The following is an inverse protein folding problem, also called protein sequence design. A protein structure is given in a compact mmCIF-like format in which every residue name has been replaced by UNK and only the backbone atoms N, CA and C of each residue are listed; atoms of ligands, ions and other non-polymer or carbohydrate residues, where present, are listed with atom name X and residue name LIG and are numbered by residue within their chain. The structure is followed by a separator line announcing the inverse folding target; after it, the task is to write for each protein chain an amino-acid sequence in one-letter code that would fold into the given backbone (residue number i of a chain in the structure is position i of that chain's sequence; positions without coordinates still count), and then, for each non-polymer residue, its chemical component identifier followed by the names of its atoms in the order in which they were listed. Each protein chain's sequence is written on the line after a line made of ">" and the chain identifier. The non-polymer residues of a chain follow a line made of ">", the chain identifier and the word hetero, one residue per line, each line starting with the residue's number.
data_IF_788520703337
#
_entry.id   IF_788520703337
#
_cell.length_a   1.000
_cell.length_b   1.000
_cell.length_c   1.000
_cell.angle_alpha   90.00
_cell.angle_beta   90.00
_cell.angle_gamma   90.00
#
_symmetry.space_group_name_H-M   'P 1'
#
loop_
_entity.id
_entity.type
_entity.pdbx_description
1 polymer ?
#
# COMPACT_ATOMS: atom_id res chain seq x y z
N UNK A 1 80.37 8.28 -7.44
CA UNK A 1 79.68 9.53 -6.59
C UNK A 1 78.23 8.78 -7.78
N UNK A 2 77.18 8.19 -7.28
CA UNK A 2 75.97 8.21 -7.87
C UNK A 2 75.07 9.26 -7.35
N UNK A 3 74.84 9.77 -7.88
CA UNK A 3 73.24 11.03 -8.01
C UNK A 3 71.99 10.01 -6.97
N UNK A 4 71.82 10.19 -5.86
CA UNK A 4 70.57 9.78 -5.53
C UNK A 4 69.55 10.16 -6.13
N UNK A 5 68.75 9.25 -6.37
CA UNK A 5 66.84 9.93 -7.19
C UNK A 5 66.13 10.42 -6.17
N UNK A 6 65.49 12.06 -6.69
CA UNK A 6 64.73 12.45 -6.15
C UNK A 6 63.07 11.50 -6.15
N UNK A 7 62.47 11.17 -5.50
CA UNK A 7 61.74 10.95 -4.97
C UNK A 7 60.45 11.48 -4.98
N UNK A 8 60.06 11.59 -6.07
CA UNK A 8 58.98 12.82 -6.31
C UNK A 8 57.61 11.98 -5.69
N UNK A 9 57.10 12.76 -5.00
CA UNK A 9 56.09 13.41 -3.78
C UNK A 9 54.33 13.47 -4.52
N UNK A 10 54.57 12.61 -5.43
CA UNK A 10 53.27 13.20 -6.17
C UNK A 10 52.34 11.35 -5.47
N UNK A 11 52.05 11.88 -3.98
CA UNK A 11 50.83 11.69 -3.65
C UNK A 11 49.41 12.10 -4.09
N UNK A 12 49.13 11.78 -5.25
CA UNK A 12 47.96 12.33 -6.03
C UNK A 12 46.77 11.89 -5.01
N UNK A 13 46.59 12.52 -3.70
CA UNK A 13 45.14 12.54 -3.15
C UNK A 13 44.84 14.04 -4.38
N UNK A 14 43.46 13.12 -4.68
CA UNK A 14 42.39 14.11 -5.71
C UNK A 14 41.48 14.94 -4.64
N UNK A 15 42.24 15.52 -4.17
CA UNK A 15 41.21 16.69 -2.96
C UNK A 15 40.18 17.49 -4.27
N UNK A 16 39.06 17.62 -3.60
CA UNK A 16 38.12 18.87 -4.46
C UNK A 16 39.60 20.15 -4.23
N UNK A 17 40.48 20.38 -4.56
CA UNK A 17 41.43 21.16 -4.51
C UNK A 17 41.48 22.32 -5.50
N UNK A 18 40.78 23.02 -5.75
CA UNK A 18 40.48 24.73 -6.32
C UNK A 18 39.32 23.72 -7.72
N UNK A 19 38.33 23.77 -7.48
CA UNK A 19 37.38 24.23 -8.44
C UNK A 19 37.11 25.52 -7.97
N UNK A 20 37.36 26.83 -9.10
CA UNK A 20 36.85 27.95 -8.91
C UNK A 20 35.29 28.34 -7.62
N UNK A 21 35.38 28.85 -6.85
CA UNK A 21 33.72 29.28 -6.33
C UNK A 21 32.83 29.67 -7.40
N UNK A 22 33.31 30.08 -8.07
CA UNK A 22 32.55 30.57 -9.21
C UNK A 22 31.78 29.13 -10.33
N UNK A 23 32.82 28.24 -10.76
CA UNK A 23 32.19 26.99 -10.82
C UNK A 23 31.54 25.97 -9.82
N UNK A 24 31.96 25.95 -9.02
CA UNK A 24 30.89 25.56 -7.60
C UNK A 24 29.35 25.97 -7.73
N UNK A 25 29.50 27.42 -7.29
CA UNK A 25 28.36 27.97 -7.71
C UNK A 25 27.70 27.93 -8.64
N UNK A 26 28.23 27.93 -9.66
CA UNK A 26 27.64 27.56 -11.23
C UNK A 26 26.86 26.24 -11.27
N UNK A 27 27.53 25.02 -11.03
CA UNK A 27 27.07 24.11 -10.84
C UNK A 27 25.83 23.80 -9.73
N UNK A 28 26.29 24.20 -8.31
CA UNK A 28 25.29 24.74 -7.74
C UNK A 28 23.74 25.14 -7.92
N UNK A 29 23.69 25.89 -8.51
CA UNK A 29 22.95 27.17 -9.23
C UNK A 29 21.84 26.47 -10.30
N UNK A 30 22.94 25.05 -11.09
CA UNK A 30 22.39 24.24 -12.12
C UNK A 30 21.21 23.25 -11.24
N UNK A 31 22.20 22.67 -10.38
CA UNK A 31 21.28 21.72 -9.44
C UNK A 31 20.10 22.79 -8.76
N UNK A 32 20.15 23.46 -8.60
CA UNK A 32 18.77 23.59 -7.80
C UNK A 32 17.78 24.46 -8.35
N UNK A 33 18.23 25.02 -9.75
CA UNK A 33 17.41 24.92 -10.97
C UNK A 33 16.61 23.68 -11.44
N UNK A 34 17.55 22.96 -11.70
CA UNK A 34 16.56 21.64 -11.94
C UNK A 34 16.04 21.11 -11.06
N UNK A 35 16.20 21.20 -9.44
CA UNK A 35 15.13 20.61 -8.30
C UNK A 35 13.94 21.52 -8.44
N UNK A 36 14.56 22.42 -8.28
CA UNK A 36 13.04 23.50 -8.92
C UNK A 36 12.22 23.06 -9.81
N UNK A 37 12.32 23.25 -10.95
CA UNK A 37 12.18 22.41 -12.18
C UNK A 37 11.12 21.50 -11.95
N UNK A 38 11.45 20.63 -11.62
CA UNK A 38 11.49 18.99 -11.14
C UNK A 38 10.04 18.67 -10.26
N UNK A 39 10.10 20.22 -8.82
CA UNK A 39 9.31 20.48 -7.79
C UNK A 39 8.58 20.73 -8.78
N UNK A 40 8.63 21.99 -9.37
CA UNK A 40 7.18 22.60 -10.37
C UNK A 40 6.39 21.56 -11.57
N UNK A 41 7.19 20.60 -11.82
CA UNK A 41 6.98 19.69 -12.76
C UNK A 41 5.67 18.82 -11.99
N UNK A 42 5.94 18.25 -10.68
CA UNK A 42 5.57 17.64 -9.64
C UNK A 42 4.10 18.26 -9.46
N UNK A 43 4.07 19.24 -9.12
CA UNK A 43 2.81 20.19 -8.49
C UNK A 43 1.84 20.69 -9.80
N UNK A 44 2.68 21.11 -10.56
CA UNK A 44 1.53 21.63 -11.59
C UNK A 44 1.43 20.46 -12.96
N UNK A 45 2.31 19.36 -13.19
CA UNK A 45 2.38 18.60 -14.15
C UNK A 45 1.66 17.48 -13.81
N UNK A 46 1.15 16.96 -12.44
CA UNK A 46 0.85 15.83 -11.90
C UNK A 46 -0.56 15.60 -12.07
N UNK A 47 -0.96 14.86 -12.55
CA UNK A 47 -3.02 13.99 -12.95
C UNK A 47 -3.36 14.24 -11.18
N UNK A 48 -4.79 14.50 -10.85
CA UNK A 48 -5.01 14.10 -9.77
C UNK A 48 -4.54 12.26 -9.34
N UNK A 49 -4.10 12.44 -8.11
CA UNK A 49 -3.45 11.13 -7.06
C UNK A 49 -4.77 10.37 -7.03
N UNK A 50 -6.03 10.59 -6.91
CA UNK A 50 -7.28 9.64 -6.35
C UNK A 50 -8.58 10.43 -6.51
N UNK A 51 -9.48 9.58 -7.26
CA UNK A 51 -10.99 10.13 -7.25
C UNK A 51 -11.81 9.59 -5.75
N UNK A 52 -13.04 10.48 -5.53
CA UNK A 52 -13.54 9.81 -4.74
C UNK A 52 -14.89 10.36 -4.76
N UNK A 53 -16.21 9.84 -4.81
CA UNK A 53 -17.49 9.73 -5.38
C UNK A 53 -18.11 9.27 -4.02
N UNK A 54 -19.40 9.98 -3.78
CA UNK A 54 -20.20 9.30 -2.72
C UNK A 54 -21.58 8.30 -3.13
N UNK A 55 -21.41 7.52 -3.27
CA UNK A 55 -22.77 6.68 -3.64
C UNK A 55 -23.98 6.52 -2.07
N UNK A 56 -25.09 6.82 -3.28
CA UNK A 56 -26.32 5.99 -1.52
C UNK A 56 -26.62 4.91 -2.67
N UNK A 57 -27.30 3.98 -1.89
CA UNK A 57 -27.13 2.64 -2.12
C UNK A 57 -28.27 2.03 -1.55
N UNK A 58 -29.60 1.89 -1.97
CA UNK A 58 -30.96 1.39 -1.31
C UNK A 58 -30.40 -0.10 -0.50
N UNK A 59 -30.39 -0.01 0.65
CA UNK A 59 -30.78 -1.20 1.61
C UNK A 59 -31.56 -2.23 0.49
N UNK A 60 -30.59 -3.61 0.01
CA UNK A 60 -31.38 -4.54 -0.50
C UNK A 60 -32.27 -5.36 0.39
N UNK A 61 -31.52 -5.83 1.71
CA UNK A 61 -32.40 -6.96 2.67
C UNK A 61 -31.66 -5.96 3.89
N UNK A 62 -32.46 -6.27 5.13
CA UNK A 62 -32.35 -5.86 6.36
C UNK A 62 -32.28 -7.12 7.33
N UNK A 63 -32.92 -8.31 6.65
CA UNK A 63 -33.22 -8.98 7.33
C UNK A 63 -33.43 -10.44 7.46
N UNK A 64 -32.29 -10.73 7.21
CA UNK A 64 -32.49 -12.85 6.97
C UNK A 64 -31.11 -13.52 7.43
N UNK A 65 -29.82 -12.94 8.29
CA UNK A 65 -28.79 -13.59 8.84
C UNK A 65 -29.68 -13.97 9.97
N UNK A 66 -29.62 -15.16 9.95
CA UNK A 66 -30.99 -15.99 10.94
C UNK A 66 -30.56 -16.96 11.14
N UNK A 67 -30.43 -17.80 12.35
CA UNK A 67 -29.56 -19.63 12.71
C UNK A 67 -30.61 -20.39 11.18
N UNK A 68 -31.91 -20.20 10.86
CA UNK A 68 -32.32 -20.78 10.02
C UNK A 68 -31.66 -20.54 8.95
N UNK A 69 -31.25 -19.30 8.30
CA UNK A 69 -30.75 -19.84 6.97
C UNK A 69 -29.13 -20.34 7.18
N UNK A 70 -28.64 -19.95 8.21
CA UNK A 70 -27.00 -20.25 8.61
C UNK A 70 -27.24 -21.77 8.32
N UNK A 71 -28.81 -23.26 8.72
CA UNK A 71 -28.66 -24.11 8.70
C UNK A 71 -28.90 -24.74 7.01
N UNK A 72 -29.88 -23.77 6.42
CA UNK A 72 -30.12 -23.65 4.75
C UNK A 72 -28.90 -23.77 3.76
N UNK A 73 -28.13 -23.04 4.66
CA UNK A 73 -26.67 -23.00 3.37
C UNK A 73 -25.71 -24.10 4.34
N UNK A 74 -25.58 -24.67 5.18
CA UNK A 74 -24.45 -25.69 5.86
C UNK A 74 -24.98 -26.62 5.02
N UNK A 75 -25.93 -27.06 4.18
CA UNK A 75 -26.46 -28.02 3.89
C UNK A 75 -27.16 -29.06 4.29
N UNK A 76 -27.84 -30.57 4.12
CA UNK A 76 -28.37 -31.64 5.01
C UNK A 76 -26.89 -32.91 5.63
N UNK A 77 -25.65 -32.36 5.54
CA UNK A 77 -24.91 -33.39 5.77
C UNK A 77 -23.82 -33.16 6.97
N UNK A 78 -24.55 -31.54 7.27
CA UNK A 78 -23.71 -31.15 8.55
C UNK A 78 -24.32 -30.88 9.50
N UNK A 79 -24.08 -31.48 10.91
CA UNK A 79 -25.17 -31.36 12.14
C UNK A 79 -24.54 -30.29 12.92
N UNK A 80 -25.56 -29.34 12.78
CA UNK A 80 -25.54 -27.62 13.35
C UNK A 80 -25.76 -28.03 14.90
N UNK A 81 -24.75 -28.08 15.76
CA UNK A 81 -25.64 -27.83 17.36
C UNK A 81 -26.18 -26.84 17.94
N UNK A 82 -26.60 -25.47 17.02
CA UNK A 82 -27.25 -24.44 16.97
C UNK A 82 -28.98 -24.72 17.11
N UNK A 83 -28.99 -24.52 18.30
CA UNK A 83 -30.59 -23.84 18.98
C UNK A 83 -31.07 -22.91 18.54
N UNK A 84 -32.63 -23.09 18.05
CA UNK A 84 -33.24 -22.16 17.70
C UNK A 84 -33.53 -21.70 18.72
N UNK A 85 -33.17 -20.68 19.32
CA UNK A 85 -34.03 -20.10 20.58
C UNK A 85 -33.59 -18.38 19.94
N UNK A 86 -33.01 -17.93 19.06
CA UNK A 86 -33.39 -16.62 18.81
C UNK A 86 -34.91 -16.68 17.93
N UNK A 87 -35.86 -15.94 18.15
CA UNK A 87 -36.88 -15.44 17.57
C UNK A 87 -36.36 -13.76 16.93
N UNK A 88 -35.36 -13.38 17.58
CA UNK A 88 -34.87 -12.20 16.88
C UNK A 88 -33.31 -12.51 16.71
N UNK A 89 -33.39 -12.85 15.03
CA UNK A 89 -32.56 -12.82 14.17
C UNK A 89 -31.23 -11.48 14.48
N UNK A 90 -30.06 -11.64 14.38
CA UNK A 90 -29.22 -10.34 14.22
C UNK A 90 -27.76 -10.98 14.20
N UNK A 91 -27.42 -11.72 15.11
CA UNK A 91 -26.03 -12.00 15.65
C UNK A 91 -25.31 -13.16 16.05
N UNK A 92 -26.51 -13.96 16.44
CA UNK A 92 -25.93 -15.90 16.45
C UNK A 92 -25.24 -16.18 15.31
N UNK A 93 -25.84 -15.64 14.16
CA UNK A 93 -25.95 -16.45 12.68
C UNK A 93 -23.93 -16.57 12.39
N UNK A 94 -23.67 -15.10 12.72
CA UNK A 94 -22.54 -14.78 12.25
C UNK A 94 -21.52 -15.43 12.90
N UNK A 95 -21.81 -15.68 14.23
CA UNK A 95 -20.65 -15.98 15.23
C UNK A 95 -20.61 -17.49 15.24
N UNK A 96 -22.28 -18.16 14.38
CA UNK A 96 -21.83 -19.76 14.26
C UNK A 96 -21.19 -20.09 13.02
N UNK A 97 -21.24 -18.74 11.79
CA UNK A 97 -20.50 -19.07 10.59
C UNK A 97 -18.96 -19.11 11.16
N UNK A 98 -18.38 -18.14 12.13
CA UNK A 98 -16.94 -18.14 12.42
C UNK A 98 -16.52 -19.29 13.23
N UNK A 99 -17.75 -19.83 13.67
CA UNK A 99 -17.34 -21.25 14.47
C UNK A 99 -16.99 -22.17 13.74
N UNK A 100 -16.93 -22.23 12.28
CA UNK A 100 -16.82 -23.20 11.38
C UNK A 100 -15.26 -23.13 10.73
N UNK A 101 -14.80 -24.31 10.31
CA UNK A 101 -13.28 -24.05 9.85
C UNK A 101 -13.12 -23.37 8.62
N UNK A 102 -11.74 -22.53 8.55
CA UNK A 102 -11.93 -21.65 7.81
C UNK A 102 -12.34 -21.75 5.90
N UNK A 103 -12.22 -23.18 5.57
CA UNK A 103 -12.61 -23.70 4.12
C UNK A 103 -13.88 -23.46 3.86
N UNK A 104 -14.93 -23.63 4.99
CA UNK A 104 -16.28 -23.62 4.77
C UNK A 104 -17.23 -22.20 5.25
N UNK A 105 -16.52 -21.76 5.58
CA UNK A 105 -16.71 -20.16 6.19
C UNK A 105 -17.38 -19.27 4.95
N UNK A 106 -16.57 -19.17 4.43
CA UNK A 106 -16.86 -18.23 3.13
C UNK A 106 -17.93 -18.87 2.03
N UNK A 107 -17.91 -19.93 1.87
CA UNK A 107 -18.86 -20.76 1.14
C UNK A 107 -20.04 -20.90 1.83
N UNK A 108 -20.37 -20.83 2.99
CA UNK A 108 -21.64 -20.52 3.88
C UNK A 108 -21.84 -18.62 3.96
N UNK A 109 -20.63 -18.30 4.02
CA UNK A 109 -21.20 -16.85 4.32
C UNK A 109 -22.00 -16.26 2.77
N UNK A 110 -21.27 -17.15 1.73
CA UNK A 110 -21.63 -16.82 0.75
C UNK A 110 -23.02 -16.87 -0.47
N UNK A 111 -23.56 -17.70 0.36
CA UNK A 111 -24.55 -18.54 0.45
C UNK A 111 -25.94 -17.49 1.00
N UNK A 112 -25.37 -17.14 2.35
CA UNK A 112 -26.72 -16.57 3.31
C UNK A 112 -26.49 -15.04 2.67
N UNK A 113 -25.46 -14.37 1.64
CA UNK A 113 -25.25 -12.93 1.29
C UNK A 113 -26.30 -13.23 -0.36
N UNK A 114 -25.62 -14.77 -1.07
CA UNK A 114 -26.68 -14.60 -2.20
C UNK A 114 -28.15 -14.94 -2.07
N UNK A 115 -28.92 -15.81 -1.29
CA UNK A 115 -29.69 -15.99 -0.66
C UNK A 115 -30.80 -14.40 -0.66
N UNK A 116 -30.22 -13.72 0.03
CA UNK A 116 -30.57 -11.81 -0.08
C UNK A 116 -30.46 -11.08 -1.19
N UNK A 117 -29.57 -11.58 -1.97
CA UNK A 117 -29.90 -10.75 -3.36
C UNK A 117 -31.12 -11.66 -4.49
N UNK A 118 -30.99 -12.77 -3.95
CA UNK A 118 -31.70 -12.93 -5.58
C UNK A 118 -33.38 -13.35 -5.22
N UNK A 119 -33.64 -13.01 -3.44
CA UNK A 119 -35.35 -12.93 -3.29
C UNK A 119 -35.35 -11.36 -3.23
N UNK A 120 -36.21 -10.97 -4.70
CA UNK A 120 -36.58 -9.99 -5.18
C UNK A 120 -37.76 -9.37 -4.61
N UNK A 121 -38.73 -10.46 -3.45
CA UNK A 121 -39.68 -9.98 -3.33
C UNK A 121 -39.64 -9.83 -1.68
N UNK A 122 -38.72 -9.84 -0.86
CA UNK A 122 -38.88 -9.30 0.55
C UNK A 122 -39.10 -7.95 1.01
N UNK A 123 -39.93 -7.37 1.28
CA UNK A 123 -40.07 -5.96 1.66
C UNK A 123 -39.12 -5.70 2.50
N UNK A 124 -38.36 -4.38 2.14
CA UNK A 124 -37.81 -3.15 3.03
C UNK A 124 -38.43 -3.70 4.43
N UNK A 125 -38.01 -3.41 5.07
CA UNK A 125 -38.47 -3.37 7.01
C UNK A 125 -39.42 -1.89 6.47
N UNK A 126 -40.93 -2.16 6.28
CA UNK A 126 -41.84 -1.12 5.78
C UNK A 126 -42.17 0.04 7.01
N UNK A 127 -41.58 -0.65 8.26
CA UNK A 127 -41.81 0.15 9.44
C UNK A 127 -40.89 -0.01 10.23
N UNK A 128 -40.27 1.40 11.17
CA UNK A 128 -39.56 1.34 11.99
C UNK A 128 -39.30 0.11 12.63
N UNK A 129 -38.56 -0.77 12.58
CA UNK A 129 -37.80 -1.84 13.05
C UNK A 129 -36.46 -1.43 13.10
N UNK A 130 -35.43 -1.47 14.58
CA UNK A 130 -34.41 -1.17 14.89
C UNK A 130 -33.63 -2.42 14.86
N UNK A 131 -32.96 -2.34 13.32
CA UNK A 131 -32.05 -3.42 12.43
C UNK A 131 -31.06 -3.09 13.31
N UNK A 132 -30.63 -4.02 13.76
CA UNK A 132 -29.33 -4.16 14.69
C UNK A 132 -28.11 -4.80 13.54
N UNK A 133 -29.20 -5.06 12.49
CA UNK A 133 -28.19 -5.74 11.30
C UNK A 133 -28.47 -5.44 10.17
N UNK A 134 -27.47 -4.85 8.93
CA UNK A 134 -27.96 -4.75 7.77
C UNK A 134 -26.98 -4.49 6.75
N UNK A 135 -27.72 -5.54 5.58
CA UNK A 135 -27.08 -5.71 4.36
C UNK A 135 -26.82 -4.57 3.03
N UNK A 136 -25.61 -4.57 2.38
CA UNK A 136 -25.74 -3.75 1.54
C UNK A 136 -25.36 -4.38 0.74
N UNK A 137 -25.81 -4.61 -0.83
CA UNK A 137 -25.03 -5.37 -1.79
C UNK A 137 -24.33 -3.82 -3.52
N UNK A 138 -23.41 -3.50 -3.54
CA UNK A 138 -23.09 -2.73 -4.93
C UNK A 138 -22.22 -3.28 -5.66
N UNK A 139 -22.59 -2.84 -7.43
CA UNK A 139 -21.39 -3.00 -8.06
C UNK A 139 -20.56 -2.14 -8.11
N UNK A 140 -19.32 -2.41 -8.71
CA UNK A 140 -18.28 -1.71 -9.06
C UNK A 140 -17.83 -1.34 -9.96
N UNK A 141 -17.95 -0.96 -11.47
CA UNK A 141 -17.60 -1.62 -12.86
C UNK A 141 -16.23 -0.59 -13.18
N UNK A 142 -15.43 -0.62 -14.09
CA UNK A 142 -14.53 -0.04 -14.76
C UNK A 142 -13.44 0.34 -14.52
N UNK A 143 -12.90 -0.36 -12.74
CA UNK A 143 -12.07 -0.51 -11.68
C UNK A 143 -10.65 -1.13 -13.37
N UNK A 144 -9.78 -0.83 -13.39
CA UNK A 144 -8.53 -1.32 -13.86
C UNK A 144 -7.09 -1.25 -12.71
N UNK A 145 -6.30 -2.32 -12.81
CA UNK A 145 -5.37 -2.60 -12.00
C UNK A 145 -4.06 -1.68 -11.77
N UNK A 146 -4.41 -0.11 -13.02
CA UNK A 146 -3.77 1.05 -12.95
C UNK A 146 -4.19 1.68 -12.27
N UNK A 147 -5.71 1.27 -11.26
CA UNK A 147 -5.84 2.23 -10.24
C UNK A 147 -5.61 2.08 -9.02
N UNK A 148 -4.56 0.83 -8.97
CA UNK A 148 -3.62 0.38 -8.00
C UNK A 148 -4.22 0.45 -6.70
N UNK A 149 -5.50 1.01 -6.04
CA UNK A 149 -5.78 1.09 -4.86
C UNK A 149 -7.47 1.35 -4.45
N UNK A 150 -8.22 0.55 -3.52
CA UNK A 150 -9.65 1.25 -3.29
C UNK A 150 -9.96 1.49 -2.01
N UNK A 151 -10.45 2.10 -1.70
CA UNK A 151 -11.46 2.05 -0.31
C UNK A 151 -12.54 2.86 0.03
N UNK A 152 -13.39 1.90 1.15
CA UNK A 152 -14.37 2.23 1.03
C UNK A 152 -14.69 2.63 2.71
N UNK A 153 -15.48 3.69 2.24
CA UNK A 153 -15.72 4.34 3.75
C UNK A 153 -17.25 4.39 4.06
N UNK A 154 -17.91 3.88 5.20
CA UNK A 154 -19.54 4.37 5.13
C UNK A 154 -19.82 5.20 6.37
N UNK A 155 -20.90 6.31 5.82
CA UNK A 155 -21.27 7.65 6.73
C UNK A 155 -22.58 6.97 7.25
N UNK A 156 -22.84 7.05 8.46
CA UNK A 156 -24.22 6.70 9.23
C UNK A 156 -25.14 8.04 9.04
N UNK A 157 -26.26 7.73 9.12
CA UNK A 157 -27.67 9.29 9.14
C UNK A 157 -27.02 9.58 10.90
N UNK A 158 -27.19 10.61 11.08
CA UNK A 158 -27.36 11.38 12.37
C UNK A 158 -28.81 11.92 12.45
N UNK A 159 -29.80 10.98 12.53
CA UNK A 159 -31.58 11.64 12.22
C UNK A 159 -31.60 12.55 13.54
N UNK A 160 -30.93 12.69 14.52
CA UNK A 160 -31.11 13.87 16.07
C UNK A 160 -30.02 14.58 15.83
N UNK A 161 -29.56 14.58 14.77
CA UNK A 161 -28.06 15.89 15.02
C UNK A 161 -27.49 16.15 16.69
N UNK A 162 -27.74 14.63 17.07
CA UNK A 162 -26.61 14.93 18.38
C UNK A 162 -25.47 14.41 18.79
N UNK A 163 -24.68 15.26 19.11
CA UNK A 163 -23.23 14.40 19.51
C UNK A 163 -23.42 13.12 20.44
N UNK A 164 -23.18 11.98 19.94
CA UNK A 164 -22.98 10.61 19.99
C UNK A 164 -21.77 9.80 19.27
N UNK A 165 -21.21 8.64 20.27
CA UNK A 165 -20.14 7.61 19.82
C UNK A 165 -21.02 6.28 19.95
N UNK A 166 -21.10 5.40 18.80
CA UNK A 166 -21.27 4.17 18.94
C UNK A 166 -20.62 3.11 18.11
N UNK A 167 -20.26 1.81 18.58
CA UNK A 167 -19.75 0.92 18.01
C UNK A 167 -20.75 0.39 16.97
N UNK A 168 -20.02 -0.14 15.72
CA UNK A 168 -20.49 -0.79 14.67
C UNK A 168 -19.49 -1.98 14.55
N UNK A 169 -19.59 -3.04 14.25
CA UNK A 169 -19.29 -4.50 13.58
C UNK A 169 -19.43 -4.58 11.98
N UNK A 170 -18.39 -4.43 11.01
CA UNK A 170 -18.64 -4.42 9.76
C UNK A 170 -17.85 -6.09 8.84
N UNK A 171 -18.60 -6.61 8.69
CA UNK A 171 -18.30 -7.74 8.25
C UNK A 171 -18.36 -7.60 6.39
N UNK A 172 -17.26 -7.26 5.77
CA UNK A 172 -16.84 -7.20 4.29
C UNK A 172 -17.25 -8.66 4.14
N UNK A 173 -18.15 -8.89 2.50
CA UNK A 173 -17.91 -9.93 1.83
C UNK A 173 -17.27 -9.18 -0.11
N UNK A 174 -16.61 -9.67 -0.77
CA UNK A 174 -16.17 -9.37 -2.16
C UNK A 174 -15.96 -10.41 -2.92
N UNK A 175 -16.84 -9.97 -4.44
CA UNK A 175 -16.24 -10.68 -5.19
C UNK A 175 -16.40 -9.93 -6.34
N UNK A 176 -15.00 -10.42 -7.07
CA UNK A 176 -14.47 -10.07 -8.13
C UNK A 176 -15.17 -11.06 -9.45
N UNK A 177 -15.83 -9.81 -10.50
CA UNK A 177 -16.28 -11.32 -11.78
C UNK A 177 -15.04 -11.31 -13.08
N UNK A 178 -14.94 -12.19 -13.78
CA UNK A 178 -13.95 -12.23 -14.58
C UNK A 178 -15.04 -13.67 -15.70
N UNK A 179 -14.66 -12.94 -17.12
CA UNK A 179 -15.36 -14.31 -18.00
C UNK A 179 -14.38 -15.42 -17.99
N UNK A 180 -15.23 -16.32 -17.72
CA UNK A 180 -14.18 -17.68 -18.21
C UNK A 180 -13.62 -17.82 -19.82
N UNK A 181 -12.45 -17.97 -20.02
CA UNK A 181 -11.96 -18.16 -21.20
C UNK A 181 -12.35 -19.90 -21.88
N UNK A 182 -12.76 -20.43 -21.27
CA UNK A 182 -12.85 -21.86 -21.87
C UNK A 182 -14.29 -21.80 -21.79
N UNK A 183 -15.45 -21.41 -21.14
CA UNK A 183 -16.86 -21.85 -21.29
C UNK A 183 -17.27 -20.45 -22.25
N UNK A 184 -17.21 -19.17 -21.98
CA UNK A 184 -17.73 -18.14 -22.10
C UNK A 184 -18.61 -17.30 -21.62
N UNK A 185 -18.41 -17.98 -20.13
CA UNK A 185 -19.73 -17.53 -18.88
C UNK A 185 -18.64 -16.64 -18.02
N UNK A 186 -19.39 -15.68 -17.65
CA UNK A 186 -19.12 -15.01 -16.44
C UNK A 186 -19.35 -15.60 -15.37
N UNK A 187 -17.88 -15.80 -14.17
CA UNK A 187 -17.86 -16.40 -12.99
C UNK A 187 -17.32 -15.74 -12.56
N UNK A 188 -17.28 -15.70 -10.91
CA UNK A 188 -16.69 -14.71 -9.77
C UNK A 188 -15.37 -15.75 -8.91
N UNK A 189 -14.66 -14.94 -8.42
CA UNK A 189 -13.28 -15.36 -7.50
C UNK A 189 -14.32 -14.10 -6.27
N UNK A 190 -13.66 -14.57 -4.99
CA UNK A 190 -13.91 -14.11 -3.70
C UNK A 190 -12.19 -13.70 -3.49
N UNK A 191 -12.72 -12.62 -3.43
CA UNK A 191 -11.37 -11.41 -2.97
C UNK A 191 -10.95 -11.34 -1.56
N UNK A 192 -12.12 -11.54 -0.76
CA UNK A 192 -11.63 -12.16 0.52
C UNK A 192 -12.01 -13.55 0.99
N UNK A 193 -11.20 -14.59 1.03
CA UNK A 193 -11.34 -15.62 1.13
C UNK A 193 -11.71 -15.92 2.66
N UNK A 194 -11.41 -14.91 3.40
CA UNK A 194 -11.27 -15.36 5.05
C UNK A 194 -12.46 -14.25 5.41
N UNK A 195 -13.50 -15.03 6.59
CA UNK A 195 -14.60 -14.05 7.22
C UNK A 195 -13.27 -13.34 8.22
N UNK A 196 -13.76 -11.93 7.64
CA UNK A 196 -13.28 -10.68 8.77
C UNK A 196 -14.33 -9.81 9.39
N UNK A 197 -14.13 -9.79 10.90
CA UNK A 197 -15.08 -8.64 11.79
C UNK A 197 -13.95 -7.40 11.64
N UNK A 198 -14.83 -6.10 11.67
CA UNK A 198 -14.22 -4.94 11.91
C UNK A 198 -14.96 -4.57 12.60
N UNK A 199 -14.30 -4.03 13.96
CA UNK A 199 -15.36 -2.99 15.11
C UNK A 199 -14.87 -1.67 14.52
N UNK A 200 -15.69 -1.08 14.40
CA UNK A 200 -15.24 0.49 14.45
C UNK A 200 -16.03 1.66 15.40
N UNK A 201 -15.34 2.20 16.06
CA UNK A 201 -16.23 3.14 17.01
C UNK A 201 -16.65 4.57 15.58
N UNK A 202 -17.44 5.10 15.52
CA UNK A 202 -18.36 5.87 14.70
C UNK A 202 -18.68 7.22 15.82
N UNK A 203 -18.35 8.33 15.41
CA UNK A 203 -18.39 9.68 16.16
C UNK A 203 -19.36 10.35 15.88
N UNK A 204 -20.52 10.59 15.66
CA UNK A 204 -21.28 11.96 15.54
C UNK A 204 -21.25 13.28 16.10
N UNK A 205 -20.64 14.15 15.07
CA UNK A 205 -20.94 15.63 15.52
C UNK A 205 -22.32 16.15 15.97
N UNK A 206 -22.26 16.88 17.10
CA UNK A 206 -23.76 17.58 16.96
C UNK A 206 -24.02 19.16 15.64
N UNK A 207 -25.17 18.81 15.70
CA UNK A 207 -25.90 19.82 14.51
C UNK A 207 -25.55 18.83 12.45
N UNK A 208 -24.44 17.91 12.42
CA UNK A 208 -24.67 17.38 11.46
C UNK A 208 -25.54 16.07 11.07
N UNK A 209 -25.94 16.26 9.75
CA UNK A 209 -26.41 15.58 9.71
C UNK A 209 -26.03 14.21 9.34
N UNK A 210 -25.02 13.94 8.79
CA UNK A 210 -24.05 12.65 9.29
C UNK A 210 -22.99 12.48 10.07
N UNK A 211 -22.81 11.15 10.67
CA UNK A 211 -21.58 10.52 11.29
C UNK A 211 -20.31 10.65 10.67
N UNK A 212 -19.32 11.01 11.35
CA UNK A 212 -17.65 10.88 10.47
C UNK A 212 -17.78 9.70 9.81
N UNK A 213 -17.16 9.46 8.32
CA UNK A 213 -16.99 8.08 7.59
C UNK A 213 -15.38 7.50 7.69
N UNK A 214 -16.05 6.31 8.08
CA UNK A 214 -15.05 4.91 8.50
C UNK A 214 -14.84 4.48 7.65
N UNK A 215 -13.52 3.99 7.38
CA UNK A 215 -12.90 3.04 6.65
C UNK A 215 -13.23 1.48 6.90
N UNK A 216 -13.46 0.79 5.91
CA UNK A 216 -13.70 -0.89 6.40
C UNK A 216 -13.98 -1.92 5.52
N UNK A 217 -13.32 -1.25 3.83
CA UNK A 217 -12.62 -2.29 3.30
C UNK A 217 -12.07 -1.51 2.73
N UNK A 218 -10.58 -2.37 2.23
CA UNK A 218 -9.36 -2.10 1.67
C UNK A 218 -9.23 -2.80 0.58
N UNK A 219 -8.98 -2.53 -0.89
CA UNK A 219 -7.99 -3.73 -1.56
C UNK A 219 -6.69 -3.10 -2.25
N UNK A 220 -5.70 -3.74 -1.85
CA UNK A 220 -4.42 -2.96 -2.56
C UNK A 220 -4.33 -3.22 -4.06
N UNK A 221 -4.97 -4.40 -4.41
CA UNK A 221 -4.71 -4.58 -5.86
C UNK A 221 -6.13 -4.53 -6.20
N UNK A 222 -6.41 -4.19 -7.73
CA UNK A 222 -7.72 -4.37 -7.93
C UNK A 222 -7.76 -5.59 -9.84
N UNK A 223 -7.38 -6.50 -9.46
CA UNK A 223 -7.54 -7.60 -10.62
C UNK A 223 -8.94 -7.83 -11.63
N UNK A 224 -10.15 -7.22 -10.86
CA UNK A 224 -11.10 -7.69 -11.89
C UNK A 224 -11.59 -6.09 -11.95
N UNK A 225 -12.23 -6.52 -13.09
CA UNK A 225 -12.92 -5.04 -13.69
C UNK A 225 -14.55 -4.74 -13.08
N UNK A 226 -14.92 -5.52 -12.37
CA UNK A 226 -16.34 -5.69 -11.99
C UNK A 226 -16.33 -6.31 -10.78
N UNK A 227 -16.77 -5.40 -9.39
CA UNK A 227 -16.71 -6.48 -8.34
C UNK A 227 -18.23 -6.03 -7.90
N UNK A 228 -18.81 -7.03 -6.97
CA UNK A 228 -19.88 -6.88 -6.09
C UNK A 228 -19.42 -6.64 -4.50
N UNK A 229 -19.78 -5.81 -3.83
CA UNK A 229 -19.26 -5.82 -2.44
C UNK A 229 -20.80 -6.05 -1.66
N UNK A 230 -20.84 -7.25 -0.76
CA UNK A 230 -21.66 -7.22 0.33
C UNK A 230 -20.82 -7.21 1.78
N UNK A 231 -21.95 -6.03 2.52
CA UNK A 231 -21.42 -5.51 3.88
C UNK A 231 -22.70 -5.91 4.53
N UNK A 232 -22.44 -6.16 5.66
CA UNK A 232 -23.09 -6.32 7.02
C UNK A 232 -22.79 -5.63 8.08
N UNK A 233 -23.49 -4.63 8.35
CA UNK A 233 -23.02 -3.67 9.37
C UNK A 233 -23.74 -4.60 10.70
N UNK A 234 -23.29 -4.79 11.91
CA UNK A 234 -23.77 -4.54 13.43
C UNK A 234 -23.59 -3.51 14.24
N UNK A 235 -24.43 -2.98 14.90
CA UNK A 235 -24.61 -1.94 15.38
C UNK A 235 -25.04 -1.91 17.05
N UNK A 236 -23.65 -1.27 17.77
CA UNK A 236 -24.62 -1.83 19.38
C UNK A 236 -25.65 -0.82 20.18
N UNK A 237 -26.18 0.18 18.89
CA UNK A 237 -27.26 1.07 19.19
C UNK A 237 -27.97 0.51 17.27
N UNK A 238 -29.40 0.99 18.16
CA UNK A 238 -30.74 0.57 16.48
C UNK A 238 -29.96 1.52 15.88
N UNK A 239 -29.93 1.69 14.93
CA UNK A 239 -29.73 2.41 13.79
C UNK A 239 -31.47 2.27 12.85
N UNK A 240 -31.75 3.33 13.30
CA UNK A 240 -33.52 3.61 12.40
C UNK A 240 -32.45 4.04 10.83
N UNK A 241 -32.66 3.34 10.22
CA UNK A 241 -31.92 3.20 8.75
C UNK A 241 -33.75 2.70 7.54
N UNK A 242 -33.96 4.60 7.42
CA UNK A 242 -34.84 4.08 6.62
C UNK A 242 -34.76 4.20 4.63
N UNK A 243 -34.32 2.49 4.70
CA UNK A 243 -34.30 2.01 3.05
C UNK A 243 -32.96 2.27 2.35
N UNK A 244 -32.24 3.82 2.81
CA UNK A 244 -31.26 4.23 1.91
C UNK A 244 -30.37 5.70 2.56
N UNK A 245 -30.45 5.58 3.45
CA UNK A 245 -29.73 6.22 4.74
C UNK A 245 -27.95 6.04 5.24
N UNK A 246 -27.71 5.28 4.95
CA UNK A 246 -25.85 5.06 4.64
C UNK A 246 -25.16 5.81 3.75
N UNK A 247 -24.39 6.41 3.59
CA UNK A 247 -23.50 7.28 2.21
C UNK A 247 -22.47 6.38 2.24
N UNK A 248 -22.08 5.95 1.14
CA UNK A 248 -20.52 5.49 1.09
C UNK A 248 -19.76 6.10 0.13
N UNK A 249 -18.45 6.72 0.88
CA UNK A 249 -17.42 7.00 0.09
C UNK A 249 -16.86 6.18 -0.58
N UNK A 250 -16.67 6.27 -2.36
CA UNK A 250 -15.71 5.05 -2.97
C UNK A 250 -14.36 6.06 -3.03
N UNK A 251 -13.28 5.78 -2.78
CA UNK A 251 -11.99 6.11 -3.14
C UNK A 251 -10.96 5.46 -3.97
N UNK A 252 -10.35 5.55 -5.11
CA UNK A 252 -9.58 4.86 -5.83
C UNK A 252 -8.62 5.95 -6.61
N UNK A 253 -7.41 5.04 -6.97
CA UNK A 253 -5.99 5.82 -7.23
C UNK A 253 -6.74 5.65 -9.09
N UNK A 254 -6.29 7.10 -9.59
CA UNK A 254 -6.27 7.47 -11.00
C UNK A 254 -5.36 6.76 -11.89
N UNK A 255 -5.81 5.86 -13.26
CA UNK A 255 -4.74 5.19 -14.02
C UNK A 255 -3.88 6.63 -14.66
N UNK A 256 -4.50 7.52 -14.46
CA UNK A 256 -3.34 8.72 -15.71
C UNK A 256 -2.26 8.83 -14.19
N UNK A 257 -2.63 9.27 -13.01
CA UNK A 257 -1.24 9.52 -12.18
C UNK A 257 -0.36 8.07 -12.10
N UNK A 258 -0.79 6.84 -11.99
CA UNK A 258 0.12 5.75 -12.06
C UNK A 258 0.82 5.92 -13.35
N UNK A 259 0.13 6.14 -14.13
CA UNK A 259 1.05 6.38 -15.60
C UNK A 259 2.26 7.50 -15.60
N UNK A 260 1.76 8.23 -14.76
CA UNK A 260 2.83 9.90 -15.02
C UNK A 260 3.48 9.07 -13.77
N UNK A 261 3.55 8.58 -12.55
CA UNK A 261 4.77 7.97 -11.79
C UNK A 261 5.43 6.89 -12.91
N UNK A 262 5.00 5.79 -13.76
CA UNK A 262 5.59 5.27 -14.19
C UNK A 262 6.47 6.25 -15.28
N UNK A 263 5.72 6.94 -15.77
CA UNK A 263 7.00 7.84 -16.91
C UNK A 263 8.17 8.24 -15.80
N UNK A 264 7.66 9.07 -14.92
CA UNK A 264 8.55 9.80 -13.48
C UNK A 264 9.52 8.67 -13.47
N UNK A 265 9.37 7.68 -12.74
CA UNK A 265 10.44 6.53 -12.61
C UNK A 265 11.07 6.38 -13.31
N UNK A 266 10.96 6.08 -14.75
CA UNK A 266 11.85 5.57 -15.95
C UNK A 266 12.60 6.86 -15.91
N UNK A 267 12.30 8.13 -16.34
CA UNK A 267 12.75 8.98 -16.31
C UNK A 267 14.31 9.33 -15.69
N UNK A 268 13.64 9.20 -14.41
CA UNK A 268 14.88 9.31 -13.25
C UNK A 268 15.69 7.94 -13.11
N UNK A 269 15.49 6.51 -13.52
CA UNK A 269 16.22 5.48 -14.38
C UNK A 269 16.99 5.50 -15.14
N UNK A 270 16.68 6.39 -15.93
CA UNK A 270 17.38 6.52 -17.37
C UNK A 270 18.48 7.50 -17.36
N UNK A 271 17.92 8.80 -16.03
CA UNK A 271 19.33 9.85 -16.00
C UNK A 271 19.98 8.98 -14.87
N UNK A 272 19.78 8.48 -13.98
CA UNK A 272 20.36 8.05 -12.82
C UNK A 272 21.59 6.48 -13.55
N UNK A 273 21.03 6.21 -14.48
CA UNK A 273 21.94 5.12 -15.56
C UNK A 273 23.02 5.43 -16.23
N UNK A 274 22.31 6.85 -16.53
CA UNK A 274 23.64 7.83 -17.83
C UNK A 274 24.63 8.56 -16.83
N UNK A 275 23.92 9.40 -15.84
CA UNK A 275 25.22 9.68 -14.80
C UNK A 275 26.03 8.90 -14.19
N UNK A 276 25.18 7.90 -13.56
CA UNK A 276 26.01 6.71 -13.21
C UNK A 276 27.57 6.14 -14.59
N UNK A 277 26.56 5.47 -15.29
CA UNK A 277 27.60 5.39 -16.26
C UNK A 277 28.84 6.24 -16.69
N UNK A 278 28.64 7.15 -17.27
CA UNK A 278 29.53 8.64 -17.45
C UNK A 278 30.38 8.56 -16.07
N UNK A 279 30.04 8.52 -14.69
CA UNK A 279 31.00 8.48 -13.65
C UNK A 279 31.93 7.23 -13.59
N UNK A 280 31.39 6.15 -13.94
CA UNK A 280 32.47 4.70 -14.46
C UNK A 280 33.63 5.17 -14.97
N UNK A 281 32.67 5.28 -16.21
CA UNK A 281 33.41 5.47 -17.70
C UNK A 281 34.97 6.55 -17.32
N UNK A 282 34.46 8.29 -16.47
CA UNK A 282 35.50 8.74 -15.73
C UNK A 282 36.07 8.49 -15.01
N UNK A 283 35.69 7.61 -14.31
CA UNK A 283 36.86 6.78 -13.16
C UNK A 283 37.89 5.83 -13.76
N UNK A 284 37.20 4.82 -14.62
CA UNK A 284 38.30 4.15 -15.08
C UNK A 284 39.43 4.68 -16.56
N UNK A 285 39.18 6.19 -16.27
CA UNK A 285 40.32 7.11 -16.75
C UNK A 285 41.74 7.18 -15.95
N UNK A 286 40.95 6.77 -14.57
CA UNK A 286 42.34 7.06 -13.28
C UNK A 286 43.10 5.34 -13.24
N UNK A 287 44.29 5.23 -12.94
CA UNK A 287 44.82 4.30 -12.07
C UNK A 287 44.12 3.74 -10.76
N UNK A 288 44.22 2.49 -10.88
CA UNK A 288 43.63 2.43 -9.68
C UNK A 288 43.91 2.04 -8.04
N UNK A 289 45.43 2.84 -8.82
CA UNK A 289 46.36 3.46 -7.44
C UNK A 289 45.62 4.49 -6.82
N UNK A 290 44.80 5.33 -8.07
CA UNK A 290 44.71 6.86 -7.58
C UNK A 290 43.39 6.99 -7.08
N UNK A 291 42.94 5.66 -6.82
CA UNK A 291 41.45 5.61 -6.69
C UNK A 291 41.10 5.70 -5.06
N UNK A 292 40.29 7.10 -4.97
CA UNK A 292 39.73 7.49 -3.71
C UNK A 292 39.29 5.91 -3.38
N UNK A 293 38.92 5.59 -1.61
CA UNK A 293 37.44 4.69 -1.00
C UNK A 293 36.59 5.46 -1.12
N UNK A 294 36.55 6.64 -1.05
CA UNK A 294 35.20 7.47 -1.09
C UNK A 294 34.20 7.52 -2.61
N UNK A 295 35.71 7.37 -3.80
CA UNK A 295 34.90 7.61 -4.63
C UNK A 295 34.45 5.81 -5.43
N UNK A 296 35.12 5.19 -4.59
CA UNK A 296 34.06 3.76 -4.72
C UNK A 296 32.46 3.44 -3.82
N UNK A 297 32.51 4.26 -2.67
CA UNK A 297 31.23 4.52 -1.98
C UNK A 297 30.51 5.47 -2.94
N UNK A 298 30.83 6.22 -4.00
CA UNK A 298 30.16 7.09 -4.88
C UNK A 298 29.47 6.48 -6.32
N UNK A 299 30.30 5.73 -6.05
CA UNK A 299 30.13 4.78 -7.19
C UNK A 299 28.92 3.79 -6.74
N UNK A 300 29.16 2.85 -5.85
CA UNK A 300 27.92 2.49 -5.39
C UNK A 300 26.41 2.98 -4.88
N UNK A 301 26.99 3.74 -4.41
CA UNK A 301 25.76 4.71 -4.67
C UNK A 301 25.22 5.21 -5.56
N UNK A 302 25.54 5.61 -6.63
CA UNK A 302 25.37 5.85 -8.03
C UNK A 302 24.54 4.36 -8.47
N UNK A 303 25.16 3.36 -8.43
CA UNK A 303 24.46 2.26 -8.84
C UNK A 303 23.29 1.89 -7.79
N UNK A 304 22.89 2.14 -6.34
CA UNK A 304 22.11 1.53 -6.12
C UNK A 304 20.64 2.94 -6.20
N UNK A 305 21.36 3.57 -6.71
CA UNK A 305 20.22 5.22 -6.70
C UNK A 305 19.62 4.67 -8.17
N UNK A 306 19.73 3.59 -9.10
CA UNK A 306 19.47 3.19 -10.21
C UNK A 306 18.14 2.12 -10.00
N UNK A 307 18.40 1.22 -8.98
CA UNK A 307 17.81 0.67 -8.29
C UNK A 307 16.50 1.25 -7.21
N UNK A 308 16.99 2.67 -6.40
CA UNK A 308 16.33 3.31 -5.91
C UNK A 308 14.97 3.31 -7.05
N UNK A 309 14.97 4.31 -8.41
CA UNK A 309 14.02 4.46 -8.96
C UNK A 309 13.20 3.31 -9.70
N UNK A 310 13.44 2.04 -9.32
CA UNK A 310 12.12 0.88 -9.31
C UNK A 310 12.30 0.28 -10.67
N UNK A 311 13.34 -0.48 -11.06
CA UNK A 311 13.00 -0.73 -12.68
C UNK A 311 11.80 -1.74 -12.64
N UNK A 312 11.28 -2.28 -11.53
CA UNK A 312 10.16 -3.16 -11.76
C UNK A 312 9.06 -2.37 -11.35
N UNK A 313 8.88 -1.29 -11.20
CA UNK A 313 7.28 -0.35 -11.04
C UNK A 313 6.66 -0.60 -12.03
N UNK A 314 6.80 -0.36 -13.02
CA UNK A 314 5.94 -1.01 -14.32
C UNK A 314 5.37 -2.33 -13.81
N UNK A 315 6.16 -3.38 -14.02
CA UNK A 315 5.25 -4.60 -13.75
C UNK A 315 4.87 -4.96 -12.43
N UNK A 316 5.12 -3.94 -10.85
CA UNK A 316 4.48 -4.05 -10.22
C UNK A 316 2.73 -3.30 -10.14
N UNK A 317 2.51 -2.53 -11.43
CA UNK A 317 1.69 -1.80 -11.44
C UNK A 317 0.64 -2.29 -12.30
N UNK A 318 1.58 -3.01 -13.46
CA UNK A 318 0.15 -3.73 -14.63
C UNK A 318 0.01 -5.28 -14.07
N UNK A 319 0.54 -5.91 -13.19
CA UNK A 319 0.70 -7.38 -13.32
C UNK A 319 0.30 -7.42 -11.54
N UNK A 320 0.28 -6.34 -10.79
CA UNK A 320 -0.12 -6.71 -9.74
C UNK A 320 1.16 -7.97 -8.47
N UNK A 321 1.99 -8.09 -8.94
CA UNK A 321 2.85 -9.04 -8.39
C UNK A 321 3.66 -8.60 -7.06
N UNK A 322 3.34 -9.36 -6.13
CA UNK A 322 3.89 -10.08 -4.27
C UNK A 322 5.46 -9.50 -4.52
N UNK A 323 6.20 -10.57 -5.58
CA UNK A 323 7.41 -10.47 -5.44
C UNK A 323 8.30 -9.12 -5.67
N UNK A 324 7.23 -8.39 -7.19
CA UNK A 324 7.59 -7.14 -7.39
C UNK A 324 8.06 -5.98 -6.18
N UNK A 325 6.48 -6.38 -5.96
CA UNK A 325 6.75 -5.39 -4.69
C UNK A 325 8.23 -5.63 -3.47
N UNK A 326 8.37 -6.73 -3.03
CA UNK A 326 9.23 -6.80 -2.14
C UNK A 326 10.60 -6.47 -2.79
N UNK A 327 10.54 -6.79 -4.13
CA UNK A 327 12.20 -6.55 -4.27
C UNK A 327 12.29 -4.73 -4.80
N UNK A 328 10.92 -4.11 -4.80
CA UNK A 328 11.09 -2.91 -5.27
C UNK A 328 11.37 -1.99 -3.63
N UNK A 329 10.98 -2.83 -2.09
CA UNK A 329 10.96 -2.32 -0.68
C UNK A 329 12.93 -2.39 -0.91
N UNK A 330 13.05 -4.13 -1.28
CA UNK A 330 14.78 -4.25 -1.26
C UNK A 330 15.43 -3.11 -1.32
N UNK A 331 14.98 -2.98 -3.60
CA UNK A 331 15.95 -1.99 -3.79
C UNK A 331 15.72 -0.47 -2.80
N UNK A 332 14.69 0.24 -2.64
CA UNK A 332 14.30 1.44 -1.57
C UNK A 332 15.39 1.09 -0.32
N UNK A 333 15.00 0.14 0.40
CA UNK A 333 15.87 0.04 1.54
C UNK A 333 17.30 -0.06 1.55
N UNK A 334 17.98 -0.76 0.29
CA UNK A 334 19.39 -0.62 -0.07
C UNK A 334 19.83 0.63 -0.22
N UNK A 335 19.06 1.02 -1.07
CA UNK A 335 20.06 2.74 -1.27
C UNK A 335 20.18 3.46 -0.17
N UNK A 336 19.03 3.62 1.20
CA UNK A 336 19.32 4.23 2.57
C UNK A 336 20.30 3.97 3.23
N UNK A 337 20.39 2.57 3.22
CA UNK A 337 21.41 1.97 3.74
C UNK A 337 22.79 2.17 3.28
N UNK A 338 23.24 2.04 1.77
CA UNK A 338 24.11 2.53 1.09
C UNK A 338 24.07 4.29 1.71
N UNK A 339 23.39 4.76 1.77
CA UNK A 339 23.73 6.23 1.63
C UNK A 339 23.83 6.85 3.00
N UNK A 340 23.44 5.83 4.42
CA UNK A 340 23.90 5.88 5.51
C UNK A 340 25.63 5.33 5.53
N UNK A 341 25.86 4.51 5.17
CA UNK A 341 27.13 3.68 5.17
C UNK A 341 28.31 4.83 4.58
N UNK A 342 27.70 5.38 3.11
CA UNK A 342 28.65 6.32 2.65
C UNK A 342 28.39 7.47 3.68
N UNK A 343 27.76 8.23 4.32
CA UNK A 343 28.07 9.41 5.46
C UNK A 343 28.70 8.93 6.45
N UNK A 344 28.82 7.68 6.59
CA UNK A 344 29.60 7.07 8.33
C UNK A 344 30.80 7.07 7.77
N UNK A 345 31.38 6.70 6.30
CA UNK A 345 32.73 6.74 6.17
C UNK A 345 33.58 7.67 6.08
N UNK A 346 32.92 9.15 5.36
CA UNK A 346 33.27 10.02 4.94
C UNK A 346 33.27 10.74 6.05
N UNK A 347 32.55 10.60 7.08
CA UNK A 347 32.54 11.72 8.43
C UNK A 347 34.00 10.98 8.80
N UNK A 348 33.75 9.98 9.23
CA UNK A 348 35.38 8.74 9.63
C UNK A 348 36.34 9.08 9.32
N UNK A 349 36.45 9.31 7.75
CA UNK A 349 37.52 9.85 6.65
C UNK A 349 37.93 11.25 6.88
N UNK A 350 37.25 12.05 7.11
CA UNK A 350 37.42 13.58 7.27
C UNK A 350 37.96 13.75 8.58
N UNK A 351 37.54 12.99 9.80
CA UNK A 351 38.28 12.50 11.21
C UNK A 351 39.61 12.02 11.26
N UNK A 352 39.71 11.10 10.43
CA UNK A 352 41.29 10.49 9.93
C UNK A 352 42.52 11.09 9.35
N UNK A 353 41.79 12.34 8.44
CA UNK A 353 42.72 12.80 7.55
C UNK A 353 43.67 13.94 8.35
N UNK A 354 43.78 13.73 9.42
CA UNK A 354 44.74 14.06 10.56
C UNK A 354 45.72 13.69 11.47
N UNK A 355 45.30 11.95 11.24
CA UNK A 355 46.30 11.22 11.84
C UNK A 355 46.94 10.56 11.27
N UNK A 356 49.00 10.65 11.23
CA UNK A 356 49.91 9.69 11.02
C UNK A 356 49.89 8.16 10.56
N UNK A 357 49.03 7.92 11.20
CA UNK A 357 48.72 6.38 10.78
C UNK A 357 47.10 5.80 10.04
N UNK A 358 47.72 5.67 8.60
CA UNK A 358 46.63 5.51 7.54
C UNK A 358 45.67 4.39 7.70
N UNK A 359 44.54 4.54 7.17
CA UNK A 359 43.21 3.50 7.94
C UNK A 359 43.73 2.22 7.86
N UNK A 360 43.67 1.31 9.01
CA UNK A 360 43.53 0.02 8.20
C UNK A 360 42.43 -0.20 8.16
N UNK A 361 41.83 -1.07 7.14
CA UNK A 361 41.00 -1.54 6.38
C UNK A 361 39.32 -2.10 7.20
N UNK A 362 40.19 -3.37 7.65
CA UNK A 362 39.09 -4.44 8.19
C UNK A 362 38.75 -3.45 9.29
N UNK A 363 39.33 -2.82 10.43
CA UNK A 363 39.12 -2.56 11.90
C UNK A 363 38.21 -1.37 11.64
N UNK A 364 38.25 -0.50 9.93
CA UNK A 364 37.49 0.73 10.32
C UNK A 364 36.43 0.77 9.55
N UNK A 365 36.28 -0.65 8.26
CA UNK A 365 34.96 -0.28 7.71
C UNK A 365 34.37 -1.84 8.37
N UNK A 366 34.58 -2.53 8.86
CA UNK A 366 33.85 -3.77 9.46
C UNK A 366 32.81 -3.78 10.51
N UNK A 367 33.47 -2.74 11.40
CA UNK A 367 31.90 -2.48 12.45
C UNK A 367 30.68 -1.70 11.76
N UNK A 368 30.61 -0.42 10.79
CA UNK A 368 30.28 0.20 10.50
C UNK A 368 29.11 -0.60 9.17
N UNK A 369 29.80 -1.72 8.49
CA UNK A 369 29.49 -2.68 7.71
C UNK A 369 28.16 -3.11 7.95
N UNK A 370 28.97 -4.37 9.38
CA UNK A 370 27.95 -4.62 9.90
C UNK A 370 27.01 -3.83 10.83
N UNK A 371 27.01 -2.80 11.25
CA UNK A 371 25.93 -1.45 12.21
C UNK A 371 24.84 -1.38 11.22
N UNK A 372 24.75 -1.52 9.45
CA UNK A 372 23.98 -1.08 8.47
C UNK A 372 23.40 -2.31 8.15
N UNK A 373 24.59 -3.42 8.17
CA UNK A 373 23.71 -4.56 7.44
C UNK A 373 22.50 -5.14 8.62
N UNK A 374 22.98 -5.07 9.69
CA UNK A 374 21.88 -4.95 10.94
C UNK A 374 20.12 -4.28 10.81
N UNK A 375 20.71 -2.78 10.88
CA UNK A 375 19.88 -2.14 10.22
C UNK A 375 18.77 -2.05 9.27
N UNK A 376 19.86 -2.54 7.63
CA UNK A 376 18.92 -3.24 6.79
C UNK A 376 18.16 -4.24 6.82
N UNK A 377 18.65 -4.87 7.52
CA UNK A 377 17.83 -6.11 8.04
C UNK A 377 16.58 -6.00 8.80
N UNK A 378 16.44 -5.26 9.74
CA UNK A 378 15.83 -4.80 10.40
C UNK A 378 13.98 -3.57 9.56
N UNK A 379 14.93 -3.01 8.91
CA UNK A 379 14.26 -1.92 8.04
C UNK A 379 13.34 -2.85 6.64
N UNK A 380 14.00 -3.87 6.19
CA UNK A 380 13.77 -4.80 5.15
C UNK A 380 12.54 -5.82 5.56
N UNK A 381 12.36 -6.10 6.72
CA UNK A 381 11.85 -7.14 7.47
C UNK A 381 10.40 -5.95 7.86
N UNK A 382 10.45 -4.77 8.07
CA UNK A 382 9.19 -4.15 8.86
C UNK A 382 8.59 -3.57 7.71
N UNK A 383 9.54 -2.82 6.98
CA UNK A 383 8.73 -2.07 5.09
C UNK A 383 8.51 -3.00 4.56
N UNK A 384 9.10 -4.49 4.12
CA UNK A 384 8.32 -6.16 3.64
C UNK A 384 6.96 -5.93 4.38
N UNK A 385 7.19 -5.85 5.14
CA UNK A 385 5.84 -6.43 6.48
C UNK A 385 4.73 -5.24 5.90
N UNK A 386 4.62 -4.41 6.13
CA UNK A 386 3.54 -3.24 6.31
C UNK A 386 3.04 -3.33 4.63
N UNK A 387 4.06 -3.43 3.46
CA UNK A 387 3.95 -3.25 2.43
C UNK A 387 3.13 -4.30 2.05
N UNK A 388 3.28 -5.75 2.75
CA UNK A 388 2.50 -7.23 2.02
C UNK A 388 0.88 -7.39 2.60
N UNK A 389 1.42 -6.45 4.49
CA UNK A 389 0.15 -6.48 4.97
C UNK A 389 -1.10 -5.31 4.04
N UNK A 390 -0.76 -4.37 3.57
CA UNK A 390 -1.26 -3.38 3.51
C UNK A 390 -1.94 -3.74 1.97
N UNK A 391 -1.51 -4.58 1.44
CA UNK A 391 -1.98 -5.37 0.23
C UNK A 391 -2.97 -6.52 0.47
N UNK A 392 -2.39 -7.32 1.43
CA UNK A 392 -3.69 -8.52 1.76
C UNK A 392 -4.54 -7.87 3.03
N UNK A 393 -5.00 -6.73 4.03
CA UNK A 393 -5.25 -5.88 4.94
C UNK A 393 -6.90 -5.50 4.31
N UNK A 394 -7.74 -6.90 4.25
CA UNK A 394 -9.11 -6.60 3.83
C UNK A 394 -9.53 -6.32 5.22
#
# INVERSE_FOLDING_TARGET
>A
MKKPAERGDDGSFMRIEVISMLKLLLVSGIAVTFLALFVLIGFSGSPAVANSDWTSIPTRCTSDFSISLYKECLGPNTTSTAKDTDANGTVSAIDQVLSLPSSEQASVLTCMFDSCTNRTNRPFASKEESLYVVHYTFGLNGFTQLNRYFYLEAAFPNLKKTGRSFDVTMTPHVKGFYLNETSGNQTYAQVVTNVVQKTITVECQEGESFCDPAYFLRFGDIDFNDYQVDVLFNSTESLALNGSNVQFRKTWGTQSFTNWLIGMKFFFLFLSAFVAGWYIYSMNKLSSREQNVEQGFVMALALSLIFFNDPFYFAEATYGSNASRILSVGFQVTFFQTLLLFWLVAIDNLRLQGKENGVSNTKFFGPKIIFVAFFWLIMAIFYGYIKYNRNNDI
#
